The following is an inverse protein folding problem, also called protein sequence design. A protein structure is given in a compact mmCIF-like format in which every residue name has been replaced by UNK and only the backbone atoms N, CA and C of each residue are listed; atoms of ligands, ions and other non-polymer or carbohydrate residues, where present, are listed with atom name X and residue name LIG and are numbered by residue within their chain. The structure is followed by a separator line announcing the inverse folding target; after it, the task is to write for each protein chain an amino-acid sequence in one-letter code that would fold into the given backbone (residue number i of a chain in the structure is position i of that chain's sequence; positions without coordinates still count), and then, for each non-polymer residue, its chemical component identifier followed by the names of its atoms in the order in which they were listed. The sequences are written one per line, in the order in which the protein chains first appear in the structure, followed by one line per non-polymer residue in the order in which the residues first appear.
data_IF_177049691371
#
_entry.id   IF_177049691371
#
_cell.length_a   1.000
_cell.length_b   1.000
_cell.length_c   1.000
_cell.angle_alpha   90.00
_cell.angle_beta   90.00
_cell.angle_gamma   90.00
#
_symmetry.space_group_name_H-M   'P 1'
#
loop_
_entity.id
_entity.type
_entity.pdbx_description
1 polymer ?
#
# COMPACT_ATOMS: atom_id res chain seq x y z
N UNK A 1 -11.55 -33.01 22.28
CA UNK A 1 -10.33 -33.86 22.48
C UNK A 1 -10.37 -34.54 23.60
N UNK A 2 -9.79 -33.06 24.37
CA UNK A 2 -9.79 -33.89 26.26
C UNK A 2 -11.12 -34.40 26.38
N UNK A 3 -12.18 -33.69 26.35
CA UNK A 3 -13.59 -34.85 26.78
C UNK A 3 -13.75 -36.10 25.79
N UNK A 4 -13.11 -36.28 24.27
CA UNK A 4 -13.55 -37.46 24.55
C UNK A 4 -12.04 -38.24 24.72
N UNK A 5 -10.91 -37.57 25.01
CA UNK A 5 -10.19 -38.82 25.98
C UNK A 5 -10.76 -38.93 27.32
N UNK A 6 -11.78 -38.85 28.06
CA UNK A 6 -11.88 -37.89 29.02
C UNK A 6 -13.37 -39.31 28.89
N UNK A 7 -13.80 -39.45 27.82
CA UNK A 7 -15.04 -40.35 27.41
C UNK A 7 -14.47 -41.33 27.03
N UNK A 8 -13.31 -41.91 26.71
CA UNK A 8 -13.01 -43.27 25.99
C UNK A 8 -12.08 -43.94 27.68
N UNK A 9 -11.99 -43.18 27.92
CA UNK A 9 -10.88 -43.51 29.62
C UNK A 9 -12.16 -44.05 30.53
N UNK A 10 -12.92 -43.82 30.53
CA UNK A 10 -13.94 -43.89 31.26
C UNK A 10 -14.67 -45.13 30.81
N UNK A 11 -15.00 -45.31 29.45
CA UNK A 11 -15.26 -46.41 28.72
C UNK A 11 -14.50 -47.46 28.89
N UNK A 12 -13.25 -47.44 28.68
CA UNK A 12 -12.19 -48.56 28.99
C UNK A 12 -11.96 -49.15 30.82
N UNK A 13 -12.63 -48.47 31.73
CA UNK A 13 -12.65 -48.68 33.10
C UNK A 13 -13.39 -49.65 33.35
N UNK A 14 -14.80 -49.21 32.90
CA UNK A 14 -15.87 -49.63 32.76
C UNK A 14 -16.19 -51.09 32.14
N UNK A 15 -15.29 -50.92 30.69
CA UNK A 15 -15.47 -52.20 30.30
C UNK A 15 -14.56 -53.44 30.61
N UNK A 16 -13.19 -52.88 31.59
CA UNK A 16 -13.03 -53.38 31.79
C UNK A 16 -12.67 -53.89 33.68
N UNK A 17 -13.35 -53.15 34.37
CA UNK A 17 -13.64 -52.96 35.70
C UNK A 17 -14.77 -54.25 36.08
N UNK A 18 -16.05 -54.12 35.13
CA UNK A 18 -17.31 -55.34 34.99
C UNK A 18 -17.21 -55.84 34.15
N UNK A 19 -15.67 -56.79 33.64
CA UNK A 19 -15.44 -57.83 32.87
C UNK A 19 -16.16 -57.66 31.70
N UNK A 20 -16.65 -56.53 30.86
CA UNK A 20 -17.59 -56.95 29.63
C UNK A 20 -17.02 -57.81 28.72
N UNK A 21 -15.70 -57.51 28.56
CA UNK A 21 -14.90 -58.44 27.47
C UNK A 21 -15.29 -60.22 27.96
N UNK A 22 -16.18 -60.61 29.15
CA UNK A 22 -16.22 -62.29 28.56
C UNK A 22 -17.70 -62.72 28.29
N UNK A 23 -18.44 -61.15 28.16
CA UNK A 23 -19.95 -61.68 27.57
C UNK A 23 -19.63 -61.77 25.79
N UNK A 24 -18.43 -61.40 25.50
CA UNK A 24 -18.29 -61.66 24.12
C UNK A 24 -17.20 -62.62 23.35
N UNK A 25 -17.01 -63.85 24.51
CA UNK A 25 -15.84 -64.30 24.03
C UNK A 25 -16.73 -65.72 23.06
N UNK A 26 -17.68 -65.94 23.23
CA UNK A 26 -18.36 -67.09 23.06
C UNK A 26 -19.18 -66.56 22.00
N UNK A 27 -19.50 -65.02 21.22
CA UNK A 27 -19.80 -64.84 19.81
C UNK A 27 -19.26 -65.10 18.67
N UNK A 28 -20.16 -65.35 17.87
CA UNK A 28 -19.38 -65.33 16.45
C UNK A 28 -19.48 -64.14 15.17
N UNK A 29 -20.50 -63.39 15.42
CA UNK A 29 -20.98 -62.13 14.94
C UNK A 29 -20.17 -61.06 15.45
N UNK A 30 -20.00 -60.06 14.16
CA UNK A 30 -19.75 -58.77 14.84
C UNK A 30 -20.85 -57.77 15.57
N UNK A 31 -22.17 -58.38 15.01
CA UNK A 31 -23.38 -57.08 14.96
C UNK A 31 -23.47 -57.94 16.42
N UNK A 32 -23.72 -58.97 16.70
CA UNK A 32 -24.07 -59.33 17.82
C UNK A 32 -23.11 -59.00 18.78
N UNK A 33 -21.59 -59.06 18.68
CA UNK A 33 -20.63 -58.59 19.66
C UNK A 33 -20.58 -56.75 20.05
N UNK A 34 -21.62 -55.99 19.20
CA UNK A 34 -21.47 -54.48 19.16
C UNK A 34 -22.47 -54.64 19.85
N UNK A 35 -23.99 -55.19 19.68
CA UNK A 35 -25.44 -55.29 20.59
C UNK A 35 -25.09 -56.16 21.91
N UNK A 36 -24.26 -56.65 22.12
CA UNK A 36 -24.23 -56.93 23.25
C UNK A 36 -23.11 -56.31 24.25
N UNK A 37 -22.20 -55.92 24.16
CA UNK A 37 -21.25 -54.76 24.63
C UNK A 37 -22.29 -53.46 24.99
N UNK A 38 -22.97 -52.85 23.68
CA UNK A 38 -23.74 -51.77 24.25
C UNK A 38 -24.70 -51.63 25.25
N UNK A 39 -25.52 -53.37 25.27
CA UNK A 39 -26.26 -53.96 26.12
C UNK A 39 -25.48 -53.95 27.61
N UNK A 40 -24.37 -54.15 27.88
CA UNK A 40 -23.66 -54.57 28.80
C UNK A 40 -23.32 -52.77 29.67
N UNK A 41 -22.86 -52.45 28.52
CA UNK A 41 -22.87 -50.45 28.90
C UNK A 41 -23.54 -50.04 29.59
N UNK A 42 -24.84 -50.26 29.17
CA UNK A 42 -25.97 -49.29 29.25
C UNK A 42 -25.89 -49.06 30.97
N UNK A 43 -25.98 -50.23 31.91
CA UNK A 43 -26.53 -49.74 33.12
C UNK A 43 -25.40 -48.64 33.27
N UNK A 44 -24.13 -48.51 33.42
CA UNK A 44 -23.04 -47.49 33.97
C UNK A 44 -22.89 -46.07 32.91
N UNK A 45 -24.03 -45.97 32.08
CA UNK A 45 -23.37 -45.20 31.03
C UNK A 45 -23.84 -43.77 31.40
N UNK A 46 -24.65 -43.64 32.26
CA UNK A 46 -25.73 -42.93 33.32
C UNK A 46 -24.58 -41.24 33.26
N UNK A 47 -23.22 -41.28 33.66
CA UNK A 47 -22.54 -40.34 34.26
C UNK A 47 -21.61 -40.00 32.73
N UNK A 48 -21.37 -40.79 31.56
CA UNK A 48 -20.50 -40.28 29.89
C UNK A 48 -21.54 -38.88 30.09
N UNK A 49 -20.44 -37.90 28.96
CA UNK A 49 -20.69 -36.80 28.37
C UNK A 49 -21.66 -36.92 27.24
N UNK A 50 -21.54 -38.41 26.76
CA UNK A 50 -22.15 -38.54 25.37
C UNK A 50 -22.66 -39.96 25.36
N UNK A 51 -23.70 -40.10 24.74
CA UNK A 51 -23.93 -41.45 24.40
C UNK A 51 -22.86 -42.54 23.80
N UNK A 52 -22.71 -43.59 24.07
CA UNK A 52 -21.67 -44.97 23.46
C UNK A 52 -22.16 -45.15 21.87
N UNK A 53 -20.85 -44.82 20.93
CA UNK A 53 -21.07 -44.96 19.40
C UNK A 53 -20.52 -46.08 19.62
N UNK A 54 -20.96 -46.99 17.92
CA UNK A 54 -20.39 -47.99 17.64
C UNK A 54 -19.09 -48.10 17.86
N UNK A 55 -18.44 -47.09 16.80
CA UNK A 55 -16.87 -46.38 16.74
C UNK A 55 -16.42 -46.39 18.28
N UNK A 56 -16.95 -46.24 19.40
CA UNK A 56 -16.51 -46.41 20.65
C UNK A 56 -16.27 -47.50 21.17
N UNK A 57 -17.29 -48.22 20.81
CA UNK A 57 -17.70 -50.23 21.17
C UNK A 57 -16.53 -50.60 19.95
N UNK A 58 -16.08 -50.50 18.81
CA UNK A 58 -15.04 -51.00 18.01
C UNK A 58 -13.60 -50.88 18.72
N UNK A 59 -13.57 -49.42 19.21
CA UNK A 59 -12.17 -49.21 19.92
C UNK A 59 -12.37 -49.92 21.56
N UNK A 60 -13.07 -50.14 21.83
CA UNK A 60 -12.87 -51.79 23.52
C UNK A 60 -12.84 -52.54 23.05
N UNK A 61 -13.16 -53.43 21.40
CA UNK A 61 -12.64 -54.31 20.70
C UNK A 61 -11.07 -54.50 20.77
N UNK A 62 -10.72 -53.54 20.24
CA UNK A 62 -9.24 -52.80 19.89
C UNK A 62 -8.77 -53.25 21.09
N UNK A 63 -8.93 -53.35 22.41
CA UNK A 63 -8.05 -53.23 23.60
C UNK A 63 -7.27 -54.73 23.81
N UNK A 64 -5.35 -54.38 24.03
CA UNK A 64 -5.02 -55.41 23.56
C UNK A 64 -5.04 -56.47 25.09
N UNK A 65 -5.06 -57.64 25.05
CA UNK A 65 -5.08 -58.83 26.41
C UNK A 65 -4.38 -58.31 27.70
N UNK A 66 -2.96 -57.87 26.97
CA UNK A 66 -2.14 -57.28 28.29
C UNK A 66 -2.35 -56.00 29.16
N UNK A 67 -3.13 -55.62 28.33
CA UNK A 67 -3.95 -53.82 28.76
C UNK A 67 -4.91 -54.74 30.13
N UNK A 68 -5.81 -55.89 29.45
CA UNK A 68 -6.61 -56.01 30.30
C UNK A 68 -5.89 -56.93 31.77
N UNK A 69 -4.91 -57.32 31.63
CA UNK A 69 -4.46 -58.12 32.87
C UNK A 69 -3.17 -57.59 33.84
N UNK A 70 -2.78 -56.56 32.88
CA UNK A 70 -1.93 -55.54 33.68
C UNK A 70 -2.98 -54.23 33.81
N UNK A 71 -4.24 -53.58 34.01
CA UNK A 71 -4.75 -52.81 34.07
C UNK A 71 -4.56 -52.48 35.75
N UNK A 72 -4.01 -50.84 36.05
CA UNK A 72 -4.44 -50.47 37.22
C UNK A 72 -5.19 -49.60 37.35
N UNK A 73 -6.71 -50.23 38.42
CA UNK A 73 -7.39 -49.33 38.36
C UNK A 73 -7.19 -47.86 39.28
N UNK A 74 -6.20 -47.95 40.00
CA UNK A 74 -6.30 -46.82 41.05
C UNK A 74 -5.47 -45.69 39.80
N UNK A 75 -4.61 -46.19 38.99
CA UNK A 75 -4.16 -45.57 37.68
C UNK A 75 -5.09 -44.77 36.76
N UNK A 76 -6.04 -45.66 36.57
CA UNK A 76 -7.10 -45.26 35.64
C UNK A 76 -8.23 -44.36 36.48
N UNK A 77 -8.59 -44.44 37.47
CA UNK A 77 -9.25 -43.61 38.32
C UNK A 77 -8.31 -41.88 38.54
N UNK A 78 -6.90 -41.91 38.96
CA UNK A 78 -6.22 -40.54 38.76
C UNK A 78 -5.75 -40.34 37.58
N UNK A 79 -6.08 -41.00 36.58
CA UNK A 79 -5.70 -40.24 35.16
C UNK A 79 -6.97 -39.53 34.74
N UNK A 80 -8.07 -40.39 34.62
CA UNK A 80 -9.53 -40.09 34.48
C UNK A 80 -9.64 -38.59 35.50
N UNK A 81 -9.43 -37.88 36.47
CA UNK A 81 -9.43 -37.14 37.93
C UNK A 81 -8.72 -35.88 37.11
N UNK A 82 -7.24 -36.03 36.46
CA UNK A 82 -6.51 -35.33 36.25
C UNK A 82 -7.21 -34.58 34.75
N UNK A 83 -7.78 -35.71 33.89
CA UNK A 83 -8.29 -34.81 32.70
C UNK A 83 -9.45 -34.42 33.17
N UNK A 84 -10.34 -34.49 34.48
CA UNK A 84 -11.55 -33.54 34.60
C UNK A 84 -11.02 -32.37 35.44
N UNK A 85 -10.25 -32.61 35.80
CA UNK A 85 -9.57 -30.84 36.21
C UNK A 85 -8.81 -30.52 35.38
N UNK A 86 -8.29 -30.84 33.95
CA UNK A 86 -7.76 -29.97 33.19
C UNK A 86 -9.20 -29.76 31.99
N UNK A 87 -10.11 -30.67 32.05
CA UNK A 87 -11.02 -29.80 31.50
C UNK A 87 -11.92 -28.28 31.88
N UNK A 88 -12.03 -28.94 33.27
CA UNK A 88 -12.65 -27.52 34.40
C UNK A 88 -11.74 -26.41 33.94
N UNK A 89 -10.22 -26.32 34.19
CA UNK A 89 -9.81 -25.33 34.03
C UNK A 89 -9.01 -24.83 32.59
N UNK A 90 -9.78 -25.32 31.44
CA UNK A 90 -9.62 -24.85 29.91
C UNK A 90 -11.04 -24.38 29.65
N UNK A 91 -12.39 -24.95 30.76
CA UNK A 91 -13.55 -24.31 30.26
C UNK A 91 -13.42 -23.02 31.06
N UNK A 92 -12.73 -23.15 32.17
CA UNK A 92 -12.65 -21.66 33.03
C UNK A 92 -11.87 -20.42 32.01
N UNK A 93 -10.86 -21.40 31.52
CA UNK A 93 -10.06 -20.33 30.40
C UNK A 93 -10.95 -19.64 29.21
N UNK A 94 -12.06 -20.42 28.52
CA UNK A 94 -12.58 -20.28 27.64
C UNK A 94 -13.73 -19.24 28.28
N UNK A 95 -14.41 -19.40 29.11
CA UNK A 95 -15.18 -18.77 29.86
C UNK A 95 -14.92 -17.42 30.72
N UNK A 96 -13.15 -17.45 30.58
CA UNK A 96 -12.66 -16.08 30.43
C UNK A 96 -11.64 -15.70 29.75
N UNK A 97 -11.80 -15.71 28.25
CA UNK A 97 -10.97 -15.44 27.66
C UNK A 97 -9.80 -14.55 27.37
N UNK A 98 -9.75 -13.24 27.71
CA UNK A 98 -9.87 -12.03 28.07
C UNK A 98 -8.61 -12.14 28.98
N UNK A 99 -9.27 -12.50 30.24
CA UNK A 99 -8.46 -12.80 31.37
C UNK A 99 -6.55 -13.51 31.34
N UNK A 100 -7.65 -14.74 30.67
CA UNK A 100 -6.48 -15.81 29.98
C UNK A 100 -5.37 -15.68 29.28
N UNK A 101 -5.70 -14.43 28.13
CA UNK A 101 -4.94 -13.75 27.14
C UNK A 101 -4.69 -12.80 27.43
N UNK A 102 -4.33 -11.87 28.60
CA UNK A 102 -3.89 -11.13 29.27
C UNK A 102 -2.47 -11.51 29.98
N UNK A 103 -3.03 -12.38 30.86
CA UNK A 103 -2.12 -13.44 31.62
C UNK A 103 -0.92 -14.13 30.98
N UNK A 104 -1.39 -14.52 29.33
CA UNK A 104 -0.10 -15.16 28.84
C UNK A 104 0.19 -14.24 28.34
N UNK A 105 0.40 -13.07 28.44
CA UNK A 105 1.23 -11.97 27.58
C UNK A 105 1.53 -11.21 28.82
N UNK A 106 1.48 -11.33 29.79
CA UNK A 106 2.04 -10.71 31.01
C UNK A 106 3.44 -12.13 31.20
N UNK A 107 2.60 -13.57 31.10
CA UNK A 107 4.05 -13.98 30.81
C UNK A 107 5.10 -14.12 29.98
N UNK A 108 4.54 -14.39 28.91
CA UNK A 108 5.40 -13.59 28.10
C UNK A 108 6.50 -12.61 28.26
N UNK A 109 6.16 -11.50 28.19
CA UNK A 109 6.81 -10.23 28.80
C UNK A 109 7.57 -10.71 29.72
N UNK A 110 7.04 -11.54 30.83
CA UNK A 110 8.26 -11.84 32.05
C UNK A 110 9.81 -12.81 31.59
N UNK A 111 9.31 -13.83 30.61
CA UNK A 111 10.30 -14.57 30.18
C UNK A 111 11.04 -13.86 29.06
N UNK A 112 10.20 -13.25 28.42
CA UNK A 112 11.19 -13.20 26.90
C UNK A 112 11.72 -11.51 26.79
N UNK A 113 11.20 -10.40 27.86
CA UNK A 113 10.85 -9.16 27.97
C UNK A 113 11.61 -8.21 28.54
N UNK A 114 12.69 -8.58 29.07
CA UNK A 114 13.83 -8.10 29.76
C UNK A 114 14.71 -6.93 28.95
N UNK A 115 15.35 -7.33 27.70
CA UNK A 115 16.10 -6.89 27.05
C UNK A 115 15.47 -6.50 25.95
N UNK A 116 14.25 -6.71 25.32
CA UNK A 116 12.89 -5.93 24.90
C UNK A 116 12.21 -4.87 24.84
N UNK A 117 12.78 -3.61 25.56
CA UNK A 117 11.83 -2.11 26.06
C UNK A 117 11.42 -1.88 24.62
N UNK A 118 10.43 -1.68 24.92
CA UNK A 118 10.04 -1.15 23.05
C UNK A 118 11.02 0.56 23.19
N UNK A 119 11.07 0.38 21.97
CA UNK A 119 12.13 1.68 21.93
C UNK A 119 11.33 3.00 20.98
N UNK A 120 10.09 2.71 20.60
CA UNK A 120 8.81 3.33 19.57
C UNK A 120 8.18 4.29 20.36
N UNK A 121 8.50 5.34 20.35
CA UNK A 121 7.43 6.41 21.13
C UNK A 121 6.05 6.33 20.03
N UNK A 122 4.94 6.03 21.03
CA UNK A 122 3.38 6.02 20.55
C UNK A 122 3.35 7.55 20.83
N UNK A 123 3.87 8.35 19.37
CA UNK A 123 2.95 9.85 19.36
C UNK A 123 1.77 9.15 18.49
N UNK A 124 0.45 10.11 18.83
CA UNK A 124 -0.89 9.96 18.12
C UNK A 124 -0.76 9.73 16.66
N UNK A 125 -0.89 8.81 16.00
CA UNK A 125 -0.54 8.07 14.64
C UNK A 125 -1.70 8.34 13.92
N UNK A 126 -2.24 10.02 13.67
CA UNK A 126 -3.23 10.09 12.53
C UNK A 126 -2.62 9.30 11.35
N UNK A 127 -3.26 8.58 10.52
CA UNK A 127 -2.79 8.23 9.55
C UNK A 127 -1.46 8.63 8.75
N UNK A 128 -0.12 8.13 9.41
CA UNK A 128 0.78 8.45 8.52
C UNK A 128 0.70 7.77 7.52
N UNK A 129 0.48 8.19 6.05
CA UNK A 129 0.81 7.16 5.06
C UNK A 129 2.70 7.70 4.91
N UNK A 130 3.04 6.33 5.00
CA UNK A 130 4.63 5.97 5.42
C UNK A 130 5.03 6.55 3.87
N UNK A 131 4.41 6.34 2.30
CA UNK A 131 5.56 7.10 1.67
C UNK A 131 5.63 8.59 1.89
N UNK A 132 4.41 9.56 2.97
CA UNK A 132 5.15 10.51 3.28
C UNK A 132 6.32 11.08 4.55
N UNK A 133 6.74 9.98 5.04
CA UNK A 133 7.61 10.53 6.34
C UNK A 133 8.74 9.43 5.50
N UNK A 134 9.02 9.06 4.38
CA UNK A 134 10.54 8.32 3.98
C UNK A 134 10.98 9.73 3.63
N UNK A 135 12.40 9.53 4.09
CA UNK A 135 13.28 10.61 3.45
C UNK A 135 14.03 10.35 2.16
N UNK A 136 13.76 10.96 1.38
CA UNK A 136 14.42 10.68 -0.36
C UNK A 136 15.75 11.05 0.00
N UNK A 137 16.52 9.58 0.31
CA UNK A 137 17.50 8.87 0.71
C UNK A 137 18.68 8.74 -0.63
N UNK A 138 17.84 8.72 -1.98
CA UNK A 138 18.35 7.98 -2.79
C UNK A 138 18.13 9.39 -4.35
N UNK A 139 19.18 9.16 -5.00
CA UNK A 139 19.06 10.08 -6.12
C UNK A 139 19.14 9.22 -7.59
N UNK A 140 17.82 9.59 -8.30
CA UNK A 140 17.91 9.04 -9.59
C UNK A 140 18.19 9.31 -10.45
N UNK A 141 19.07 8.18 -11.40
CA UNK A 141 19.46 8.75 -12.32
C UNK A 141 18.50 8.47 -13.66
N UNK A 142 19.16 8.85 -14.87
CA UNK A 142 18.38 8.07 -16.10
C UNK A 142 19.59 8.28 -17.92
N UNK A 143 19.20 6.84 -18.12
CA UNK A 143 20.40 7.30 -19.40
C UNK A 143 19.21 7.05 -20.53
N UNK A 144 18.83 8.36 -21.20
CA UNK A 144 17.50 8.72 -21.86
C UNK A 144 17.77 7.64 -23.47
N UNK A 145 19.13 7.77 -23.79
CA UNK A 145 19.68 6.98 -24.89
C UNK A 145 19.60 5.36 -25.40
N UNK A 146 20.46 4.63 -23.87
CA UNK A 146 20.26 3.29 -23.54
C UNK A 146 18.84 2.96 -22.87
N UNK A 147 17.94 3.66 -22.16
CA UNK A 147 16.76 3.36 -21.71
C UNK A 147 16.78 2.86 -20.49
N UNK A 148 18.22 3.73 -19.58
CA UNK A 148 17.94 2.88 -18.16
C UNK A 148 17.60 4.02 -17.15
N UNK A 149 17.15 3.67 -16.17
CA UNK A 149 16.95 4.18 -15.40
C UNK A 149 17.21 3.68 -13.80
N UNK A 150 17.83 4.50 -12.99
CA UNK A 150 18.29 3.29 -11.26
C UNK A 150 18.77 4.51 -10.33
N UNK A 151 19.52 4.06 -9.36
CA UNK A 151 20.01 4.56 -8.34
C UNK A 151 21.26 4.82 -8.28
N UNK A 152 22.10 3.81 -8.97
CA UNK A 152 23.59 3.18 -8.98
C UNK A 152 24.07 3.61 -10.34
N UNK A 153 23.30 4.56 -11.22
CA UNK A 153 24.11 5.34 -12.64
C UNK A 153 24.52 6.62 -12.21
N UNK A 154 25.51 7.02 -11.57
CA UNK A 154 25.83 7.92 -10.85
C UNK A 154 27.13 8.94 -12.17
N UNK A 155 26.73 8.52 -13.13
CA UNK A 155 27.74 8.74 -14.18
C UNK A 155 26.94 9.12 -15.32
N UNK A 156 25.16 9.42 -15.51
CA UNK A 156 24.33 9.47 -15.83
C UNK A 156 23.64 10.71 -15.46
N UNK A 157 22.42 11.21 -16.31
CA UNK A 157 21.76 12.35 -15.75
C UNK A 157 21.15 12.20 -14.56
N UNK A 158 21.13 13.18 -13.82
CA UNK A 158 20.14 12.95 -12.68
C UNK A 158 18.77 13.52 -12.61
N UNK A 159 17.99 13.05 -12.09
CA UNK A 159 16.67 13.37 -12.55
C UNK A 159 15.77 13.57 -11.21
N UNK A 160 15.72 13.29 -9.41
CA UNK A 160 15.40 13.71 -8.71
C UNK A 160 15.51 12.79 -7.72
N UNK A 161 15.43 13.25 -6.25
CA UNK A 161 15.64 12.39 -5.42
C UNK A 161 14.89 11.47 -4.83
N UNK A 162 14.65 10.60 -4.50
CA UNK A 162 13.53 9.68 -4.69
C UNK A 162 14.08 9.07 -3.38
N UNK A 163 12.92 7.66 -2.47
CA UNK A 163 12.94 6.73 -1.55
C UNK A 163 13.49 5.15 -2.90
N UNK A 164 13.72 4.29 -1.71
CA UNK A 164 13.68 2.90 -2.01
C UNK A 164 12.05 2.49 -2.33
N UNK A 165 11.07 3.20 -1.64
CA UNK A 165 9.68 2.66 -1.50
C UNK A 165 8.96 3.66 -2.93
N UNK A 166 9.54 4.37 -3.19
CA UNK A 166 8.77 5.30 -3.95
C UNK A 166 8.73 4.74 -5.77
N UNK A 167 7.76 4.77 -6.32
CA UNK A 167 7.84 4.21 -7.81
C UNK A 167 7.73 5.46 -8.93
N UNK A 168 8.53 5.18 -9.79
CA UNK A 168 9.17 6.05 -10.96
C UNK A 168 8.00 6.37 -12.14
N UNK A 169 7.36 7.26 -12.58
CA UNK A 169 6.72 7.31 -13.76
C UNK A 169 7.79 7.64 -14.82
N UNK A 170 8.12 6.86 -16.37
CA UNK A 170 8.60 6.95 -17.37
C UNK A 170 8.30 7.10 -18.35
N UNK A 171 8.38 8.11 -19.37
CA UNK A 171 7.81 8.52 -20.34
C UNK A 171 8.46 8.19 -21.73
N UNK A 172 8.32 7.54 -22.89
CA UNK A 172 9.17 7.30 -23.89
C UNK A 172 8.78 8.22 -25.46
N UNK A 173 9.73 8.42 -25.73
CA UNK A 173 9.26 9.17 -27.45
C UNK A 173 8.38 8.65 -28.38
N UNK A 174 8.11 7.45 -28.25
CA UNK A 174 7.01 6.52 -29.27
C UNK A 174 5.88 6.87 -28.44
N UNK A 175 5.29 7.12 -27.33
CA UNK A 175 4.28 7.45 -26.56
C UNK A 175 3.76 6.32 -25.98
N UNK A 176 4.72 5.50 -25.23
CA UNK A 176 4.89 4.68 -24.57
C UNK A 176 5.04 5.36 -22.28
N UNK A 177 3.78 4.55 -21.84
CA UNK A 177 4.63 5.36 -20.64
C UNK A 177 4.82 3.89 -19.45
N UNK A 178 5.55 3.51 -18.49
CA UNK A 178 5.62 3.08 -17.77
C UNK A 178 5.75 3.33 -16.15
N UNK A 179 4.92 2.63 -15.31
CA UNK A 179 5.77 2.81 -14.01
C UNK A 179 6.52 1.57 -13.51
N UNK A 180 7.54 1.86 -12.98
CA UNK A 180 8.58 1.13 -11.69
C UNK A 180 8.98 1.17 -10.79
N UNK A 181 9.34 0.38 -9.59
CA UNK A 181 9.95 0.82 -8.50
C UNK A 181 11.34 0.82 -8.50
N UNK A 182 11.29 1.80 -7.62
CA UNK A 182 13.36 2.61 -7.49
C UNK A 182 13.82 0.93 -7.56
N UNK A 183 14.87 1.14 -8.19
CA UNK A 183 15.60 -0.01 -8.41
C UNK A 183 17.06 0.87 -8.60
N UNK A 184 17.84 0.21 -8.21
CA UNK A 184 19.66 0.04 -8.95
C UNK A 184 20.00 0.53 -10.25
N UNK A 185 19.18 -0.45 -11.27
CA UNK A 185 19.34 -0.31 -12.54
C UNK A 185 18.44 -0.92 -13.29
N UNK A 186 17.53 -0.36 -13.69
CA UNK A 186 16.18 -0.71 -14.47
C UNK A 186 16.32 -0.48 -15.85
N UNK A 187 16.08 -1.50 -17.03
CA UNK A 187 15.90 -1.27 -18.46
C UNK A 187 14.05 -0.81 -18.53
N UNK A 188 14.12 0.42 -19.26
CA UNK A 188 12.48 0.58 -19.54
C UNK A 188 12.60 0.71 -21.10
N UNK A 189 13.22 0.80 -22.14
CA UNK A 189 13.89 1.12 -23.39
C UNK A 189 13.86 2.72 -23.62
N UNK A 190 14.46 2.56 -25.21
CA UNK A 190 14.98 3.81 -25.17
C UNK A 190 14.20 4.56 -25.79
N UNK A 191 14.72 6.00 -25.53
CA UNK A 191 13.97 7.45 -25.95
C UNK A 191 12.88 7.93 -24.77
N UNK A 192 13.82 7.85 -23.67
CA UNK A 192 13.19 8.65 -22.48
C UNK A 192 12.98 9.71 -22.73
N UNK A 193 11.87 10.62 -22.78
CA UNK A 193 11.66 11.98 -22.55
C UNK A 193 11.52 12.70 -21.33
N UNK A 194 10.62 11.38 -20.48
CA UNK A 194 10.36 12.41 -19.07
C UNK A 194 10.63 10.93 -17.87
N UNK A 195 11.56 11.39 -16.70
CA UNK A 195 11.20 10.83 -15.66
C UNK A 195 10.90 11.34 -14.49
N UNK A 196 10.45 10.66 -13.45
CA UNK A 196 9.87 11.30 -12.13
C UNK A 196 9.38 10.74 -11.26
N UNK A 197 9.51 10.98 -10.07
CA UNK A 197 8.59 10.21 -8.81
C UNK A 197 7.04 9.74 -8.84
N UNK A 198 6.33 9.31 -9.60
CA UNK A 198 5.60 8.99 -8.98
C UNK A 198 4.02 8.47 -7.87
N UNK A 199 3.37 9.87 -7.95
CA UNK A 199 2.52 9.93 -6.79
C UNK A 199 0.98 9.34 -6.99
N UNK A 200 0.62 8.35 -6.23
CA UNK A 200 -0.60 7.49 -6.61
C UNK A 200 -1.54 8.41 -6.05
N UNK A 201 -2.80 8.65 -6.80
CA UNK A 201 -3.82 9.46 -6.80
C UNK A 201 -3.65 10.91 -7.04
N UNK A 202 -2.60 11.02 -7.40
CA UNK A 202 -2.12 12.56 -8.05
C UNK A 202 -3.17 13.08 -8.70
N UNK A 203 -4.09 13.98 -8.64
CA UNK A 203 -4.61 14.74 -10.28
C UNK A 203 -4.17 16.08 -10.51
N UNK A 204 -3.00 16.82 -9.19
CA UNK A 204 -2.79 17.73 -9.78
C UNK A 204 -1.86 18.02 -10.87
N UNK A 205 -0.91 16.84 -11.26
CA UNK A 205 0.08 16.60 -12.07
C UNK A 205 -0.56 16.53 -13.44
N UNK A 206 -0.41 17.80 -14.39
CA UNK A 206 -1.06 17.90 -15.66
C UNK A 206 -0.02 17.73 -16.54
N UNK A 207 -0.17 16.42 -17.76
CA UNK A 207 0.74 16.20 -18.72
C UNK A 207 0.23 16.95 -20.07
N UNK A 208 1.50 17.83 -20.30
CA UNK A 208 0.38 18.19 -21.46
C UNK A 208 1.57 17.82 -22.92
N UNK A 209 1.10 17.02 -24.42
CA UNK A 209 1.42 16.71 -24.79
C UNK A 209 1.26 16.99 -26.15
N UNK A 210 2.24 17.27 -26.70
CA UNK A 210 1.86 16.82 -28.96
C UNK A 210 2.54 15.67 -29.28
N UNK A 211 1.87 15.51 -29.87
CA UNK A 211 2.96 13.95 -30.64
C UNK A 211 2.15 13.57 -32.50
N UNK A 212 2.94 12.79 -33.00
CA UNK A 212 2.58 13.05 -34.43
C UNK A 212 2.04 11.36 -34.66
N UNK A 213 0.41 10.68 -35.07
CA UNK A 213 -0.07 9.72 -34.77
C UNK A 213 0.84 8.97 -35.98
N UNK A 214 1.34 7.66 -35.80
CA UNK A 214 1.88 6.80 -36.98
C UNK A 214 1.11 6.33 -37.86
N UNK A 215 -0.16 6.31 -37.83
CA UNK A 215 -1.50 5.94 -38.64
C UNK A 215 -1.86 7.08 -39.69
N UNK A 216 -2.24 8.22 -39.21
CA UNK A 216 -2.56 9.29 -40.44
C UNK A 216 -1.44 10.46 -40.41
N UNK A 217 -0.49 10.38 -39.68
CA UNK A 217 0.48 11.09 -39.81
C UNK A 217 0.38 12.98 -39.22
N UNK A 218 -0.91 12.91 -38.64
CA UNK A 218 -1.35 13.65 -37.81
C UNK A 218 -0.46 14.23 -36.65
N UNK A 219 -0.59 15.81 -36.18
CA UNK A 219 -0.33 16.15 -35.08
C UNK A 219 -1.29 16.19 -34.44
N UNK A 220 -1.05 15.35 -33.30
CA UNK A 220 -2.31 15.33 -32.39
C UNK A 220 -1.83 16.34 -30.81
N UNK A 221 -2.31 16.72 -30.34
CA UNK A 221 -2.26 17.24 -28.92
C UNK A 221 -3.44 16.66 -27.62
N UNK A 222 -2.85 16.75 -26.36
CA UNK A 222 -3.73 16.57 -25.13
C UNK A 222 -3.10 16.75 -24.47
N UNK A 223 -4.36 17.13 -23.38
CA UNK A 223 -3.67 17.12 -21.74
C UNK A 223 -4.44 16.42 -21.08
N UNK A 224 -3.29 15.56 -19.74
CA UNK A 224 -3.97 14.44 -19.07
C UNK A 224 -3.52 14.00 -18.06
N UNK A 225 -4.06 13.77 -16.97
CA UNK A 225 -3.66 13.01 -15.47
C UNK A 225 -3.07 11.86 -15.67
N UNK A 226 -2.46 11.21 -14.57
CA UNK A 226 -2.45 9.97 -14.61
C UNK A 226 -2.33 9.50 -12.90
N UNK A 227 -3.77 9.16 -12.55
CA UNK A 227 -3.84 9.32 -11.00
C UNK A 227 -4.10 7.63 -11.24
N UNK A 228 -4.19 6.74 -11.82
CA UNK A 228 -3.84 5.17 -11.38
C UNK A 228 -3.19 4.31 -12.46
N UNK A 229 -2.49 3.69 -11.54
CA UNK A 229 -1.61 2.61 -12.90
C UNK A 229 -1.05 1.36 -12.16
N UNK A 230 -1.16 0.58 -13.25
CA UNK A 230 -0.07 -1.20 -12.88
C UNK A 230 1.03 -0.85 -12.82
N UNK A 231 2.08 -1.36 -11.71
CA UNK A 231 3.60 -1.16 -12.12
C UNK A 231 3.74 -2.60 -13.40
N UNK A 232 4.99 -1.86 -14.14
CA UNK A 232 5.74 -2.84 -14.98
C UNK A 232 4.79 -3.23 -16.32
N UNK A 233 3.32 -2.54 -16.02
CA UNK A 233 2.60 -2.30 -17.83
C UNK A 233 3.23 -0.92 -18.29
N UNK A 234 3.11 -1.40 -19.79
CA UNK A 234 3.12 -0.52 -20.68
C UNK A 234 1.58 0.53 -21.67
N UNK A 235 2.00 1.44 -21.25
CA UNK A 235 0.47 2.19 -21.56
C UNK A 235 1.01 2.99 -22.80
N UNK A 236 -0.04 2.86 -23.43
CA UNK A 236 0.28 3.99 -24.51
C UNK A 236 -0.83 4.76 -24.82
N UNK A 237 0.08 6.16 -24.76
CA UNK A 237 -0.87 7.74 -24.86
C UNK A 237 -1.13 8.22 -25.82
N UNK A 238 -0.72 7.53 -27.27
CA UNK A 238 -0.79 7.84 -28.77
C UNK A 238 -2.53 6.98 -29.29
N UNK A 239 -2.96 7.64 -30.17
CA UNK A 239 -4.02 6.88 -31.41
C UNK A 239 -3.39 5.98 -31.78
N UNK A 240 -2.44 5.53 -32.27
CA UNK A 240 -1.77 4.53 -32.61
C UNK A 240 -0.53 4.23 -32.24
N UNK A 241 -0.22 2.96 -31.53
CA UNK A 241 1.01 2.53 -30.95
C UNK A 241 1.87 2.40 -31.59
N UNK A 242 1.95 1.87 -32.91
CA UNK A 242 3.14 1.85 -34.04
C UNK A 242 3.23 2.97 -34.78
N UNK A 243 4.50 3.09 -34.88
CA UNK A 243 5.08 5.00 -35.55
C UNK A 243 4.77 6.24 -35.24
N UNK A 244 4.25 6.46 -33.73
CA UNK A 244 3.93 7.32 -33.36
C UNK A 244 5.14 7.91 -32.43
N UNK A 245 5.31 9.18 -32.53
CA UNK A 245 6.58 9.71 -31.77
C UNK A 245 5.77 11.39 -31.24
N UNK A 246 6.30 11.16 -30.03
CA UNK A 246 5.91 12.75 -29.56
C UNK A 246 7.20 13.73 -29.57
N UNK A 247 6.18 15.11 -30.22
CA UNK A 247 7.56 16.19 -30.31
C UNK A 247 7.56 17.35 -29.32
N UNK A 248 6.35 16.95 -28.41
CA UNK A 248 6.35 18.05 -27.01
C UNK A 248 6.00 17.15 -26.37
N UNK A 249 6.66 17.69 -24.92
CA UNK A 249 6.39 17.33 -23.59
C UNK A 249 6.23 18.18 -22.19
N UNK A 250 5.89 18.01 -21.44
CA UNK A 250 5.57 19.23 -20.46
C UNK A 250 5.24 17.90 -18.88
N UNK A 251 5.96 18.80 -18.17
CA UNK A 251 4.96 17.44 -17.15
C UNK A 251 4.46 18.99 -15.81
N UNK A 252 3.33 19.14 -15.43
CA UNK A 252 3.13 20.54 -14.49
C UNK A 252 2.12 20.12 -13.56
N UNK A 253 2.85 20.25 -12.22
CA UNK A 253 2.58 19.79 -11.09
C UNK A 253 1.49 20.25 -10.64
N UNK A 254 0.57 21.56 -10.67
CA UNK A 254 -0.06 22.00 -10.48
C UNK A 254 -1.15 22.55 -11.56
N UNK A 255 -1.07 21.58 -13.23
CA UNK A 255 -1.77 22.03 -13.74
C UNK A 255 -1.66 23.27 -14.72
N UNK A 256 -0.38 23.76 -14.67
CA UNK A 256 0.03 24.97 -15.54
C UNK A 256 -0.37 24.26 -17.19
N UNK A 257 -0.79 25.68 -17.79
CA UNK A 257 -1.13 25.59 -19.10
C UNK A 257 -0.29 26.88 -19.89
N UNK A 258 0.83 26.34 -20.58
CA UNK A 258 2.05 26.73 -20.95
C UNK A 258 0.94 26.98 -22.95
N UNK A 259 1.51 28.30 -23.20
CA UNK A 259 1.58 28.65 -24.43
C UNK A 259 2.68 28.41 -25.17
N UNK A 260 2.56 27.56 -26.45
CA UNK A 260 3.54 26.98 -27.08
C UNK A 260 3.23 27.93 -28.88
N UNK A 261 4.23 27.60 -29.63
CA UNK A 261 4.67 27.93 -31.01
C UNK A 261 5.00 26.89 -31.74
N UNK A 262 3.86 26.73 -32.52
CA UNK A 262 4.19 25.52 -33.80
C UNK A 262 4.87 26.09 -34.94
N UNK A 263 5.97 25.38 -35.48
CA UNK A 263 6.39 25.79 -36.48
C UNK A 263 6.44 24.65 -37.76
N UNK A 264 5.68 24.98 -38.42
CA UNK A 264 5.40 24.28 -39.53
C UNK A 264 6.48 24.44 -40.79
N UNK A 265 6.39 22.59 -41.37
CA UNK A 265 7.19 22.66 -42.49
C UNK A 265 6.68 23.43 -43.57
N UNK A 266 8.01 24.23 -44.66
CA UNK A 266 7.08 24.98 -45.43
C UNK A 266 6.45 23.93 -46.46
N UNK A 267 5.14 24.50 -47.31
CA UNK A 267 4.64 24.07 -48.54
C UNK A 267 4.07 24.73 -49.25
N UNK A 268 4.15 24.66 -50.87
CA UNK A 268 3.72 25.05 -51.76
C UNK A 268 1.76 25.84 -51.27
N UNK A 269 1.24 25.43 -51.07
CA UNK A 269 0.21 25.59 -50.27
C UNK A 269 -0.39 26.37 -49.42
N UNK A 270 0.68 26.05 -48.36
CA UNK A 270 1.26 26.97 -47.03
C UNK A 270 1.14 28.22 -46.94
N UNK A 271 0.03 29.17 -46.61
CA UNK A 271 0.27 30.49 -46.07
C UNK A 271 0.87 30.73 -44.40
N UNK A 272 0.58 29.97 -43.82
CA UNK A 272 0.69 30.70 -42.59
C UNK A 272 1.52 29.12 -42.02
N UNK A 273 2.96 29.87 -41.75
CA UNK A 273 4.01 28.52 -41.27
C UNK A 273 4.14 28.57 -39.91
N UNK A 274 3.97 29.34 -39.00
CA UNK A 274 3.68 29.68 -37.27
C UNK A 274 2.57 29.58 -36.62
N UNK A 275 2.13 29.58 -35.74
CA UNK A 275 0.98 29.81 -35.33
C UNK A 275 1.10 29.40 -33.45
N UNK A 276 0.09 30.29 -32.96
CA UNK A 276 0.67 29.73 -31.23
C UNK A 276 -0.43 28.66 -30.81
N UNK A 277 -0.64 28.27 -29.91
CA UNK A 277 -2.05 27.46 -29.18
C UNK A 277 -0.97 27.50 -27.60
N UNK A 278 -2.60 27.75 -26.73
CA UNK A 278 -2.46 27.56 -25.43
C UNK A 278 -3.72 26.19 -25.18
N UNK A 279 -2.09 25.59 -24.16
CA UNK A 279 -2.57 24.79 -23.63
C UNK A 279 -4.38 24.84 -22.49
N UNK A 280 -4.13 26.11 -21.83
CA UNK A 280 -5.47 26.24 -21.51
C UNK A 280 -6.89 25.54 -22.15
N UNK A 281 -7.13 25.58 -23.54
CA UNK A 281 -7.97 25.90 -24.44
C UNK A 281 -8.43 23.93 -24.85
N UNK A 282 -7.25 23.14 -23.39
CA UNK A 282 -7.73 22.02 -23.80
C UNK A 282 -8.20 21.62 -22.71
N UNK A 283 -9.36 20.25 -22.40
CA UNK A 283 -9.61 20.17 -21.24
C UNK A 283 -8.86 18.99 -20.50
N UNK A 284 -8.59 19.06 -19.14
CA UNK A 284 -7.85 17.53 -18.75
C UNK A 284 -8.58 16.57 -18.71
N UNK A 285 -8.31 15.48 -19.48
CA UNK A 285 -8.86 13.84 -19.45
C UNK A 285 -7.71 12.85 -18.90
N UNK A 286 -8.33 11.66 -18.83
CA UNK A 286 -6.96 10.38 -18.51
C UNK A 286 -6.41 10.08 -19.51
N UNK A 287 -5.21 9.46 -18.88
CA UNK A 287 -4.26 9.24 -20.11
C UNK A 287 -5.04 8.23 -21.23
N UNK A 288 -5.79 7.75 -21.25
CA UNK A 288 -6.23 7.09 -22.20
C UNK A 288 -7.21 7.90 -23.27
N UNK A 289 -7.07 8.95 -23.29
CA UNK A 289 -7.76 9.80 -24.32
C UNK A 289 -6.81 9.98 -25.78
N UNK A 290 -7.56 10.26 -26.60
CA UNK A 290 -6.52 10.28 -27.97
C UNK A 290 -6.28 11.73 -28.29
N UNK A 291 -6.67 13.03 -27.49
CA UNK A 291 -6.43 14.57 -27.92
C UNK A 291 -7.39 14.66 -28.98
N UNK A 292 -6.97 15.62 -29.24
CA UNK A 292 -7.31 16.35 -30.45
C UNK A 292 -6.52 16.73 -32.11
N UNK A 293 -6.67 17.26 -32.89
CA UNK A 293 -6.27 17.50 -33.86
C UNK A 293 -5.60 18.53 -33.79
N UNK A 294 -3.92 18.82 -33.66
CA UNK A 294 -3.73 20.35 -33.76
C UNK A 294 -3.09 20.29 -35.32
N UNK A 295 -2.80 19.97 -35.73
CA UNK A 295 -2.67 20.23 -37.43
C UNK A 295 -2.49 18.69 -38.35
N UNK A 296 -2.76 19.30 -39.04
CA UNK A 296 -2.95 18.01 -40.50
C UNK A 296 -1.53 17.79 -40.77
N UNK A 297 -0.91 19.52 -41.28
CA UNK A 297 0.66 19.63 -41.67
C UNK A 297 1.36 19.25 -40.95
N UNK A 298 2.88 18.70 -42.05
CA UNK A 298 3.77 18.64 -40.78
C UNK A 298 4.17 19.71 -40.17
N UNK A 299 4.82 19.10 -38.80
CA UNK A 299 5.16 20.17 -37.86
C UNK A 299 6.63 19.88 -38.10
N UNK A 300 7.61 20.95 -37.97
CA UNK A 300 8.71 21.31 -38.08
C UNK A 300 10.16 21.30 -36.45
N UNK A 301 8.98 22.28 -35.67
CA UNK A 301 9.28 22.42 -34.34
C UNK A 301 8.04 23.10 -33.32
N UNK A 302 8.12 22.52 -32.09
CA UNK A 302 7.66 23.20 -31.29
C UNK A 302 8.60 24.57 -30.68
N UNK A 303 8.32 25.18 -29.85
CA UNK A 303 8.65 26.03 -28.62
C UNK A 303 7.93 26.61 -28.34
N UNK A 304 8.41 26.49 -27.10
CA UNK A 304 7.77 27.10 -25.25
C UNK A 304 7.56 28.68 -25.62
N UNK A 305 6.50 29.72 -25.88
CA UNK A 305 6.18 31.07 -25.60
C UNK A 305 6.15 31.50 -24.55
N UNK A 306 5.44 30.78 -23.50
CA UNK A 306 5.06 31.57 -22.55
C UNK A 306 4.94 30.39 -21.46
N UNK A 307 5.16 30.33 -20.15
CA UNK A 307 4.91 29.28 -19.32
C UNK A 307 3.51 29.81 -18.75
N UNK A 308 2.45 28.96 -18.40
CA UNK A 308 1.45 29.33 -18.09
C UNK A 308 1.03 29.36 -16.64
N UNK A 309 -0.18 29.71 -16.49
CA UNK A 309 -1.10 29.64 -14.88
C UNK A 309 -1.63 28.21 -15.02
N UNK A 310 -1.80 27.84 -13.36
CA UNK A 310 -2.41 26.82 -13.30
C UNK A 310 -4.03 27.18 -13.30
N UNK A 311 -4.67 25.91 -14.42
CA UNK A 311 -6.15 26.04 -14.79
C UNK A 311 -7.04 25.10 -13.44
N UNK A 312 -6.48 24.44 -12.00
CA UNK A 312 -7.12 24.20 -11.77
C UNK A 312 -7.47 24.73 -10.63
N UNK A 313 -8.59 24.44 -9.72
CA UNK A 313 -9.50 25.47 -8.72
C UNK A 313 -8.55 25.25 -7.69
N UNK A 314 -8.13 26.59 -7.05
CA UNK A 314 -8.06 26.62 -5.68
C UNK A 314 -7.58 25.40 -4.69
N UNK A 315 -6.84 25.06 -3.83
CA UNK A 315 -7.10 23.98 -2.74
C UNK A 315 -6.40 24.67 -1.46
N UNK A 316 -7.33 24.45 -0.73
CA UNK A 316 -6.88 24.67 0.76
C UNK A 316 -5.21 24.34 1.40
N UNK A 317 -4.62 25.09 2.10
CA UNK A 317 -3.46 24.08 2.09
C UNK A 317 -3.41 24.70 4.07
N UNK A 318 -2.90 23.73 4.58
CA UNK A 318 -2.62 23.38 6.21
C UNK A 318 -1.15 23.57 6.57
N UNK A 319 -0.92 24.42 7.43
CA UNK A 319 1.07 23.81 7.82
C UNK A 319 0.96 23.02 9.24
N UNK A 320 1.29 21.98 9.19
CA UNK A 320 1.67 21.18 10.52
C UNK A 320 2.59 21.71 10.97
N UNK A 321 2.71 22.10 12.23
CA UNK A 321 3.82 22.59 13.18
C UNK A 321 4.68 21.85 13.40
N UNK A 322 4.12 20.93 13.74
CA UNK A 322 5.27 19.95 14.61
C UNK A 322 6.26 18.89 13.38
N UNK A 323 5.33 19.23 12.22
CA UNK A 323 6.28 18.09 11.44
C UNK A 323 7.03 18.71 10.75
N UNK A 324 6.79 20.35 10.42
CA UNK A 324 7.08 21.82 9.75
C UNK A 324 6.68 21.45 7.99
N UNK A 325 5.51 21.11 7.57
CA UNK A 325 5.57 20.49 6.64
C UNK A 325 3.82 20.96 6.01
N UNK A 326 3.62 21.20 4.47
CA UNK A 326 2.47 21.58 4.27
C UNK A 326 1.50 20.29 4.08
N UNK A 327 0.71 20.39 4.03
CA UNK A 327 -0.63 19.07 3.87
C UNK A 327 -2.15 20.05 3.45
N UNK A 328 -2.99 18.76 3.02
CA UNK A 328 -3.99 19.20 2.45
C UNK A 328 -5.58 18.17 3.38
N UNK A 329 -4.97 17.60 4.33
CA UNK A 329 -5.61 16.90 5.34
C UNK A 329 -6.04 17.80 6.62
N UNK A 330 -5.99 19.01 6.31
CA UNK A 330 -6.86 19.35 7.99
C UNK A 330 -5.77 19.54 9.06
N UNK A 331 -4.86 19.69 8.87
CA UNK A 331 -3.73 19.00 10.19
C UNK A 331 -2.84 20.46 10.51
N UNK A 332 -3.40 20.88 11.60
CA UNK A 332 -2.34 22.14 12.00
C UNK A 332 -3.30 23.43 11.55
N UNK A 333 -2.80 24.29 11.07
CA UNK A 333 -2.66 26.04 11.37
C UNK A 333 -3.37 25.84 9.35
N UNK A 334 -4.68 26.29 8.88
CA UNK A 334 -5.12 26.66 8.14
C UNK A 334 -4.31 27.83 7.13
N UNK A 335 -3.53 28.16 6.28
CA UNK A 335 -3.19 28.95 5.56
C UNK A 335 -3.86 29.54 4.75
N UNK A 336 -4.97 28.81 3.97
CA UNK A 336 -5.83 29.45 3.10
C UNK A 336 -6.37 28.46 1.90
N UNK A 337 -6.85 28.95 0.82
CA UNK A 337 -7.28 28.78 0.07
C UNK A 337 -5.63 29.13 -1.55
N UNK A 338 -4.92 28.42 -1.86
CA UNK A 338 -3.64 28.46 -2.68
C UNK A 338 -4.36 28.55 -4.40
N UNK A 339 -4.14 29.41 -4.94
CA UNK A 339 -4.45 29.61 -6.61
C UNK A 339 -2.95 29.07 -6.96
N UNK A 340 -2.64 29.26 -8.59
CA UNK A 340 -1.68 29.32 -9.25
C UNK A 340 -0.50 29.73 -9.19
N UNK A 341 -0.51 31.12 -8.68
CA UNK A 341 0.65 31.89 -8.47
C UNK A 341 0.92 32.47 -7.03
N UNK A 342 -0.08 31.66 -6.29
CA UNK A 342 0.40 32.06 -4.55
C UNK A 342 1.37 31.67 -4.27
N UNK A 343 2.32 32.31 -3.11
CA UNK A 343 3.11 31.77 -2.77
C UNK A 343 3.07 31.70 -1.36
N UNK A 344 3.69 30.95 -0.55
CA UNK A 344 3.86 30.97 0.92
C UNK A 344 5.29 31.95 1.11
N UNK A 345 5.03 33.31 2.41
CA UNK A 345 6.09 33.53 3.07
C UNK A 345 6.31 32.54 4.39
N UNK A 346 7.96 33.26 4.75
CA UNK A 346 8.03 32.15 5.78
C UNK A 346 9.63 33.32 6.31
N UNK A 347 9.41 33.44 7.51
CA UNK A 347 10.44 34.22 8.11
C UNK A 347 10.79 33.41 9.20
N UNK A 348 12.29 32.94 9.40
CA UNK A 348 13.02 32.95 10.25
C UNK A 348 13.59 33.30 11.22
N UNK A 349 14.14 32.88 12.10
CA UNK A 349 14.11 33.84 13.27
C UNK A 349 15.74 34.85 13.79
N UNK A 350 16.37 34.17 12.25
CA UNK A 350 17.60 35.03 12.10
C UNK A 350 17.50 36.20 10.95
N UNK A 351 15.70 36.49 10.81
CA UNK A 351 15.57 37.81 9.84
C UNK A 351 15.84 36.98 8.21
N UNK A 352 15.51 35.86 7.80
CA UNK A 352 15.76 35.63 6.41
C UNK A 352 13.99 34.99 6.11
N UNK A 353 14.18 35.71 5.05
CA UNK A 353 12.81 35.67 4.52
C UNK A 353 12.88 35.29 3.10
N UNK A 354 12.06 34.12 3.01
CA UNK A 354 11.68 33.32 1.75
C UNK A 354 10.61 32.98 1.28
N UNK A 355 10.04 32.96 0.27
CA UNK A 355 9.41 32.84 -0.57
C UNK A 355 9.00 31.43 -1.08
N UNK A 356 8.63 30.64 -0.45
CA UNK A 356 8.37 29.25 -1.16
C UNK A 356 6.77 28.80 -2.02
N UNK A 357 7.46 27.74 -2.77
CA UNK A 357 5.92 27.50 -3.28
C UNK A 357 4.64 26.26 -2.36
N UNK A 358 4.07 26.32 -3.02
CA UNK A 358 2.87 25.73 -1.84
C UNK A 358 2.88 24.14 -2.26
N UNK A 359 3.90 23.50 -2.77
CA UNK A 359 3.99 22.10 -3.08
C UNK A 359 3.89 21.26 -1.63
N UNK A 360 3.29 20.36 -1.76
CA UNK A 360 2.97 19.43 -0.34
C UNK A 360 4.85 19.03 0.05
N UNK A 361 5.82 18.61 -0.76
CA UNK A 361 6.79 18.65 -0.71
C UNK A 361 7.86 19.57 -0.36
N UNK A 362 7.44 20.70 0.07
CA UNK A 362 8.61 21.72 0.47
C UNK A 362 8.64 21.69 1.97
N UNK A 363 9.99 21.92 2.49
CA UNK A 363 10.32 21.95 4.02
C UNK A 363 10.52 23.45 4.52
N UNK A 364 10.25 23.26 5.50
CA UNK A 364 10.81 24.60 6.34
C UNK A 364 11.31 24.44 7.68
N UNK A 365 12.57 25.09 7.77
CA UNK A 365 13.69 25.01 8.86
C UNK A 365 12.78 25.15 9.98
N UNK A 366 13.85 24.94 10.97
CA UNK A 366 13.03 24.47 12.05
C UNK A 366 12.94 25.94 13.23
N UNK A 367 13.78 26.77 13.08
CA UNK A 367 13.97 28.08 13.54
C UNK A 367 12.62 29.20 12.92
N UNK A 368 12.21 28.45 12.25
CA UNK A 368 10.87 28.98 11.14
C UNK A 368 9.97 30.65 12.41
N UNK A 369 9.63 31.19 12.61
CA UNK A 369 8.54 31.99 13.20
C UNK A 369 7.23 32.25 12.67
N UNK A 370 7.28 32.69 11.28
CA UNK A 370 5.93 32.85 10.97
C UNK A 370 6.21 31.87 9.26
N UNK A 371 4.66 31.40 9.22
CA UNK A 371 4.60 30.56 7.72
C UNK A 371 2.87 31.35 7.61
N UNK A 372 2.93 31.93 6.48
CA UNK A 372 1.67 32.29 5.76
C UNK A 372 1.16 32.04 4.44
N UNK A 373 0.37 32.63 3.59
CA UNK A 373 -0.14 33.17 2.32
C UNK A 373 0.49 34.25 2.33
N UNK A 374 1.45 34.55 1.44
CA UNK A 374 2.37 35.59 1.20
C UNK A 374 0.90 36.78 0.40
N UNK A 375 1.18 37.89 0.87
CA UNK A 375 -0.08 39.18 0.34
C UNK A 375 0.88 40.16 0.42
N UNK A 376 0.89 40.79 -0.94
CA UNK A 376 2.22 41.68 -1.00
C UNK A 376 1.73 43.26 -0.80
N UNK A 377 0.52 42.48 0.27
CA UNK A 377 -0.22 44.31 0.62
C UNK A 377 -0.54 44.23 2.09
N UNK A 378 0.52 43.21 2.26
CA UNK A 378 0.19 42.95 4.41
C UNK A 378 1.32 43.55 4.47
N UNK A 379 1.49 44.38 5.47
CA UNK A 379 3.06 45.28 6.03
C UNK A 379 3.39 44.10 7.03
N UNK A 380 4.69 43.84 7.35
CA UNK A 380 5.30 42.84 8.53
C UNK A 380 6.03 43.95 9.41
N UNK A 381 6.03 44.06 10.41
CA UNK A 381 6.86 44.70 11.57
C UNK A 381 7.33 43.61 12.12
N UNK A 382 8.93 44.29 12.23
CA UNK A 382 9.88 43.30 13.18
C UNK A 382 10.89 43.91 13.80
N UNK A 383 10.56 43.62 15.34
CA UNK A 383 11.47 44.10 16.53
C UNK A 383 12.61 43.15 16.45
N UNK A 384 13.99 43.53 16.44
CA UNK A 384 15.47 42.50 16.55
C UNK A 384 16.28 43.33 17.34
N UNK A 385 17.06 42.59 17.91
CA UNK A 385 18.20 42.62 18.51
C UNK A 385 19.74 43.20 17.34
N UNK A 386 20.18 43.64 17.47
CA UNK A 386 21.38 44.24 16.63
C UNK A 386 22.85 43.78 17.43
#
# INVERSE_FOLDING_TARGET
ELQDKWHFSSLERIFIENRIYHAIEELETWDEIISTIHFELKPFCSHLNRNVSDQDVEKLTEIRIKRITKFDLNKAINDIKQLEKRISEVEYNLNNIIEYSIDYFKNLKKKYGADKKRKTEIKEFESIDATKVVVANKKLYVNRDEGFIGTSMRKDEYVCDCSDIDDIIVFRENGSMKVVKVESKVFIGKGIIHAAVFKKKDSRTIYNMVYVDGKSGYSMMKRFNVSSITRNRDYFLTKSEKNSKIIYFTANPNGEAETITVHLRKNQRLKILKFDYDFADLSIKGKGSVGNILTKNTVKKIELRSEGVSTLSARKIWFDQNVKRLNTEERGVLLGDFAANDKILSINSDGSLELKSFDISTHFDEDMIIVEKHNPKKPISVIYFD
#
